data_IF_244771244893
#
_entry.id   IF_244771244893
#
_cell.length_a   1.000
_cell.length_b   1.000
_cell.length_c   1.000
_cell.angle_alpha   90.00
_cell.angle_beta   90.00
_cell.angle_gamma   90.00
#
_symmetry.space_group_name_H-M   'P 1'
#
loop_
_entity.id
_entity.type
_entity.pdbx_description
1 polymer ?
#
# COMPACT_ATOMS: atom_id res chain seq x y z
N UNK A 1 70.49 -3.05 -2.16
CA UNK A 1 69.53 -3.68 -1.41
C UNK A 1 68.15 -2.62 -1.43
N UNK A 2 67.24 -3.52 -2.19
CA UNK A 2 65.91 -2.72 -2.16
C UNK A 2 64.94 -3.74 -1.75
N UNK A 3 64.55 -2.76 -0.38
CA UNK A 3 63.50 -3.18 0.39
C UNK A 3 62.02 -3.70 -0.08
N UNK A 4 61.47 -4.50 -0.21
CA UNK A 4 60.41 -4.68 -0.65
C UNK A 4 59.29 -4.42 0.25
N UNK A 5 58.19 -3.62 0.51
CA UNK A 5 57.15 -3.24 1.51
C UNK A 5 55.80 -4.04 1.37
N UNK A 6 55.70 -5.28 1.95
CA UNK A 6 54.42 -6.23 1.56
C UNK A 6 53.35 -5.23 2.44
N UNK A 7 52.30 -4.92 1.70
CA UNK A 7 51.42 -4.22 2.16
C UNK A 7 50.32 -5.54 2.21
N UNK A 8 49.66 -5.60 3.80
CA UNK A 8 48.45 -7.06 4.25
C UNK A 8 47.37 -5.86 3.91
N UNK A 9 46.62 -6.26 3.10
CA UNK A 9 45.07 -6.31 2.61
C UNK A 9 44.36 -6.46 3.95
N UNK A 10 43.79 -5.64 4.76
CA UNK A 10 42.83 -6.91 5.51
C UNK A 10 41.76 -6.47 4.76
N UNK A 11 41.03 -8.25 4.67
CA UNK A 11 39.55 -7.96 4.17
C UNK A 11 38.73 -8.49 5.09
N UNK A 12 37.63 -7.30 5.42
CA UNK A 12 37.11 -7.13 6.56
C UNK A 12 35.49 -7.81 5.97
N UNK A 13 35.61 -8.90 6.83
CA UNK A 13 34.31 -9.62 6.59
C UNK A 13 33.26 -9.04 7.02
N UNK A 14 32.30 -9.02 6.36
CA UNK A 14 30.90 -7.78 6.48
C UNK A 14 29.90 -9.16 6.42
N UNK A 15 29.39 -9.63 8.02
CA UNK A 15 28.82 -10.24 8.71
C UNK A 15 26.98 -10.06 8.04
N UNK A 16 26.50 -10.56 7.29
CA UNK A 16 25.34 -10.64 6.61
C UNK A 16 24.34 -10.93 7.80
N UNK A 17 24.00 -10.26 9.03
CA UNK A 17 22.91 -10.76 9.77
C UNK A 17 21.55 -11.10 8.90
N UNK A 18 21.52 -12.45 8.73
CA UNK A 18 20.06 -12.86 8.16
C UNK A 18 18.78 -12.15 8.59
N UNK A 19 18.14 -11.48 8.04
CA UNK A 19 16.91 -10.98 8.64
C UNK A 19 15.63 -12.22 8.92
N UNK A 20 15.88 -12.41 10.09
CA UNK A 20 14.45 -13.51 10.71
C UNK A 20 13.27 -12.96 9.94
N UNK A 21 13.13 -13.46 9.39
CA UNK A 21 11.43 -13.85 9.01
C UNK A 21 10.46 -14.07 10.25
N UNK A 22 10.19 -13.05 10.44
CA UNK A 22 8.80 -12.94 11.33
C UNK A 22 7.66 -14.14 10.97
N UNK A 23 7.80 -15.30 11.53
CA UNK A 23 6.95 -16.37 11.17
C UNK A 23 5.41 -15.19 11.87
N UNK A 24 4.72 -15.20 10.93
CA UNK A 24 3.13 -14.50 11.66
C UNK A 24 2.91 -15.12 13.12
N UNK A 25 2.30 -14.32 13.51
CA UNK A 25 1.64 -15.29 15.19
C UNK A 25 0.88 -15.80 14.91
N UNK A 26 0.34 -17.17 15.21
CA UNK A 26 -0.37 -17.94 15.37
C UNK A 26 -1.85 -17.60 15.93
N UNK A 27 -2.50 -16.21 15.35
CA UNK A 27 -3.58 -15.62 15.78
C UNK A 27 -4.42 -15.05 15.25
N UNK A 28 -3.73 -14.83 13.97
CA UNK A 28 -4.80 -14.97 12.93
C UNK A 28 -5.57 -16.16 12.72
N UNK A 29 -7.10 -16.10 12.83
CA UNK A 29 -7.91 -17.00 12.44
C UNK A 29 -7.77 -16.87 10.62
N UNK A 30 -8.44 -17.51 10.33
CA UNK A 30 -8.27 -18.30 8.69
C UNK A 30 -9.04 -16.73 8.12
N UNK A 31 -9.26 -15.37 7.83
CA UNK A 31 -9.24 -14.58 7.73
C UNK A 31 -9.30 -14.66 6.01
N UNK A 32 -10.39 -15.92 5.86
CA UNK A 32 -10.90 -15.61 4.59
C UNK A 32 -11.37 -14.45 3.61
N UNK A 33 -10.74 -13.87 3.34
CA UNK A 33 -11.38 -12.54 2.92
C UNK A 33 -11.92 -12.37 1.53
N UNK A 34 -13.16 -12.56 1.68
CA UNK A 34 -14.13 -12.99 0.65
C UNK A 34 -14.43 -11.18 -0.18
N UNK A 35 -13.90 -11.16 -1.35
CA UNK A 35 -13.91 -9.67 -1.80
C UNK A 35 -15.36 -9.22 -1.46
N UNK A 36 -15.57 -7.50 -0.89
CA UNK A 36 -16.64 -7.04 -0.93
C UNK A 36 -16.78 -6.47 -2.25
N UNK A 37 -18.18 -6.41 -2.90
CA UNK A 37 -18.08 -5.36 -3.89
C UNK A 37 -18.47 -4.01 -3.38
N UNK A 38 -17.50 -3.03 -4.41
CA UNK A 38 -17.28 -2.16 -3.75
C UNK A 38 -18.89 -1.23 -4.25
N UNK A 39 -19.60 -0.54 -3.39
CA UNK A 39 -20.57 0.14 -3.35
C UNK A 39 -20.73 1.56 -4.07
N UNK A 40 -19.25 2.03 -4.63
CA UNK A 40 -18.99 3.35 -5.14
C UNK A 40 -18.03 2.92 -6.14
N UNK A 41 -18.25 2.63 -7.60
CA UNK A 41 -17.45 2.64 -8.58
C UNK A 41 -17.46 1.64 -9.90
N UNK A 42 -16.76 1.00 -10.70
CA UNK A 42 -16.55 0.32 -11.29
C UNK A 42 -15.29 -0.53 -11.46
N UNK A 43 -15.17 -2.00 -11.41
CA UNK A 43 -14.30 -2.74 -11.38
C UNK A 43 -13.18 -2.35 -10.29
N UNK A 44 -13.59 -2.47 -9.41
CA UNK A 44 -13.17 -2.79 -7.35
C UNK A 44 -13.95 -4.04 -7.13
N UNK A 45 -12.94 -4.65 -6.35
CA UNK A 45 -13.15 -5.41 -5.54
C UNK A 45 -12.17 -5.12 -3.80
N UNK A 46 -12.94 -5.46 -2.96
CA UNK A 46 -12.51 -4.91 -1.08
C UNK A 46 -12.63 -6.36 -0.73
N UNK A 47 -11.51 -6.46 0.05
CA UNK A 47 -11.26 -7.21 0.76
C UNK A 47 -10.82 -6.90 2.46
N UNK A 48 -11.43 -7.23 3.46
CA UNK A 48 -10.79 -6.67 4.71
C UNK A 48 -9.67 -6.98 4.97
N UNK A 49 -8.07 -6.97 5.60
CA UNK A 49 -7.77 -7.58 6.04
C UNK A 49 -7.49 -7.18 7.71
N UNK A 50 -7.56 -6.31 7.82
CA UNK A 50 -7.99 -5.83 9.41
C UNK A 50 -9.29 -5.17 9.52
N UNK A 51 -9.70 -5.33 10.65
CA UNK A 51 -10.79 -4.77 11.25
C UNK A 51 -10.89 -4.64 12.93
N UNK A 52 -10.64 -3.48 13.17
CA UNK A 52 -10.62 -3.48 14.79
C UNK A 52 -11.36 -1.83 15.07
N UNK A 53 -11.33 -2.22 16.39
CA UNK A 53 -12.01 -0.40 16.63
C UNK A 53 -11.41 0.51 16.49
N UNK A 54 -9.95 0.80 16.85
CA UNK A 54 -8.90 1.71 16.27
C UNK A 54 -8.44 2.13 14.68
N UNK A 55 -8.58 0.82 13.93
CA UNK A 55 -7.93 0.74 12.73
C UNK A 55 -8.96 -0.47 11.73
N UNK A 56 -8.57 0.15 10.29
CA UNK A 56 -9.23 -1.02 9.40
C UNK A 56 -8.22 -0.90 8.25
N UNK A 57 -8.26 -2.13 7.88
CA UNK A 57 -6.89 -2.35 6.95
C UNK A 57 -7.58 -3.10 5.28
N UNK A 58 -7.77 -2.32 4.52
CA UNK A 58 -8.27 -3.19 3.67
C UNK A 58 -7.05 -3.49 2.09
N UNK A 59 -7.17 -4.96 1.71
CA UNK A 59 -6.90 -4.82 0.27
C UNK A 59 -8.24 -4.20 -0.90
N UNK A 60 -7.54 -3.85 -1.48
CA UNK A 60 -8.19 -3.17 -2.55
C UNK A 60 -7.89 -3.57 -4.11
N UNK A 61 -8.40 -4.32 -5.26
CA UNK A 61 -8.28 -4.82 -6.69
C UNK A 61 -9.14 -3.97 -7.06
N UNK A 62 -7.99 -3.15 -8.18
CA UNK A 62 -8.99 -2.34 -9.40
C UNK A 62 -8.55 -2.82 -10.90
N UNK A 63 -9.33 -3.63 -11.46
CA UNK A 63 -9.23 -3.99 -12.93
C UNK A 63 -9.36 -2.91 -13.88
N UNK A 64 -8.28 -3.14 -14.59
CA UNK A 64 -8.49 -2.32 -16.36
C UNK A 64 -9.45 -1.12 -16.54
N UNK A 65 -8.98 0.04 -16.28
CA UNK A 65 -10.28 1.05 -16.70
C UNK A 65 -11.00 1.33 -15.47
N UNK A 66 -10.97 0.26 -14.35
CA UNK A 66 -11.59 0.67 -12.82
C UNK A 66 -11.51 1.69 -12.18
N UNK A 67 -12.54 1.84 -11.67
CA UNK A 67 -12.93 3.89 -10.99
C UNK A 67 -13.50 3.47 -10.07
N UNK A 68 -12.92 4.30 -8.93
CA UNK A 68 -13.69 4.51 -7.42
C UNK A 68 -14.10 5.98 -7.95
N UNK A 69 -15.33 6.16 -7.61
CA UNK A 69 -15.79 7.39 -7.46
C UNK A 69 -15.31 8.69 -6.51
N UNK A 70 -15.42 10.11 -7.01
CA UNK A 70 -15.16 10.49 -5.64
C UNK A 70 -15.80 10.69 -4.47
N UNK A 71 -15.20 9.96 -3.58
CA UNK A 71 -15.77 9.50 -2.19
C UNK A 71 -15.30 9.90 -0.90
N UNK A 72 -16.00 10.12 0.44
CA UNK A 72 -14.96 10.69 1.75
C UNK A 72 -15.20 10.00 2.59
N UNK A 73 -14.46 9.66 3.97
CA UNK A 73 -14.66 8.72 4.74
C UNK A 73 -14.81 9.90 6.00
N UNK A 74 -15.70 10.65 6.18
CA UNK A 74 -15.83 11.76 7.59
C UNK A 74 -15.78 10.77 8.87
N UNK A 75 -16.25 9.47 8.86
CA UNK A 75 -15.88 8.46 10.19
C UNK A 75 -14.31 8.28 10.49
N UNK A 76 -13.67 8.87 9.85
CA UNK A 76 -12.18 8.57 9.89
C UNK A 76 -11.27 9.59 10.46
N UNK A 77 -10.42 9.15 11.15
CA UNK A 77 -9.13 10.56 11.40
C UNK A 77 -8.72 10.70 10.39
N UNK A 78 -7.79 9.67 9.62
CA UNK A 78 -7.25 9.88 8.11
C UNK A 78 -6.87 8.42 7.49
N UNK A 79 -6.58 8.48 6.58
CA UNK A 79 -5.77 6.94 6.08
C UNK A 79 -4.98 6.94 4.95
N UNK A 80 -4.38 6.11 4.93
CA UNK A 80 -3.10 5.70 3.72
C UNK A 80 -3.68 4.94 2.97
N UNK A 81 -3.42 5.50 1.67
CA UNK A 81 -3.33 4.45 0.52
C UNK A 81 -2.36 4.77 -0.35
N UNK A 82 -1.89 3.02 -0.45
CA UNK A 82 -0.82 2.25 -1.16
C UNK A 82 -0.80 1.54 -2.28
N UNK A 83 -0.58 2.19 -3.82
CA UNK A 83 -0.63 1.03 -4.43
C UNK A 83 0.26 0.09 -4.75
N UNK A 84 0.24 -0.97 -4.59
CA UNK A 84 1.50 -1.86 -4.67
C UNK A 84 2.08 -2.35 -5.89
N UNK A 85 0.97 -1.80 -6.77
CA UNK A 85 1.36 -2.25 -8.14
C UNK A 85 1.36 -1.00 -8.98
N UNK A 86 2.20 -0.96 -9.87
CA UNK A 86 2.14 0.21 -11.01
C UNK A 86 0.20 0.92 -11.81
N UNK A 87 0.34 2.18 -12.37
CA UNK A 87 -0.93 2.56 -12.96
C UNK A 87 -2.01 3.05 -12.91
N UNK A 88 -1.47 3.55 -11.79
CA UNK A 88 -3.18 4.30 -10.96
C UNK A 88 -3.09 5.66 -11.16
N UNK A 89 -3.98 6.24 -11.15
CA UNK A 89 -4.23 7.96 -11.07
C UNK A 89 -5.14 8.14 -9.71
N UNK A 90 -4.62 8.94 -8.53
CA UNK A 90 -5.23 9.38 -7.63
C UNK A 90 -5.89 10.84 -7.50
N UNK A 91 -6.95 10.97 -7.40
CA UNK A 91 -7.22 12.75 -7.15
C UNK A 91 -7.78 13.26 -6.16
N UNK A 92 -7.15 13.64 -5.05
CA UNK A 92 -8.28 14.79 -4.22
C UNK A 92 -9.14 15.78 -4.59
N UNK A 93 -10.19 16.08 -4.18
CA UNK A 93 -10.74 17.21 -4.02
C UNK A 93 -9.76 18.72 -4.51
N UNK A 94 -10.16 19.07 -5.61
CA UNK A 94 -9.36 20.96 -5.83
C UNK A 94 -8.28 20.86 -6.25
N UNK A 95 -7.46 18.74 -6.54
CA UNK A 95 -6.00 19.01 -7.28
C UNK A 95 -6.56 18.11 -8.70
N UNK A 96 -5.53 18.41 -9.54
CA UNK A 96 -5.73 17.74 -10.65
C UNK A 96 -5.55 16.33 -10.01
N UNK A 97 -5.82 15.12 -11.02
CA UNK A 97 -5.26 13.88 -10.91
C UNK A 97 -3.68 13.49 -11.12
N UNK A 98 -3.00 12.91 -10.42
CA UNK A 98 -1.97 12.23 -10.32
C UNK A 98 -1.45 10.65 -10.62
N UNK A 99 -0.36 10.33 -11.64
CA UNK A 99 -0.10 9.47 -11.59
C UNK A 99 0.49 8.84 -9.81
N UNK A 100 0.23 7.47 -9.32
CA UNK A 100 0.86 6.92 -8.42
C UNK A 100 1.96 5.69 -8.57
N UNK A 101 3.42 5.80 -8.40
CA UNK A 101 4.32 4.72 -8.40
C UNK A 101 3.74 3.56 -7.17
N UNK A 102 4.36 2.77 -7.58
CA UNK A 102 4.15 1.49 -6.80
C UNK A 102 5.24 1.65 -5.25
N UNK A 103 4.01 1.57 -4.37
CA UNK A 103 4.61 2.16 -2.74
C UNK A 103 4.58 3.38 -2.28
N UNK A 104 4.16 4.41 -3.04
CA UNK A 104 4.17 5.53 -2.75
C UNK A 104 2.69 5.80 -1.87
N UNK A 105 3.39 6.38 -0.45
CA UNK A 105 2.09 6.46 0.15
C UNK A 105 1.61 7.64 0.31
N UNK A 106 0.20 7.84 -0.09
CA UNK A 106 -0.48 8.87 -0.03
C UNK A 106 -1.28 9.63 1.36
N UNK A 107 -0.87 10.28 2.14
CA UNK A 107 -2.15 10.61 3.54
C UNK A 107 -2.67 11.13 3.34
N UNK A 108 -3.99 10.84 3.53
CA UNK A 108 -5.41 11.76 3.11
C UNK A 108 -6.59 11.91 4.70
N UNK A 109 -6.03 12.98 4.98
CA UNK A 109 -7.04 13.42 6.20
C UNK A 109 -8.81 13.02 5.73
N UNK A 110 -9.23 12.77 7.36
CA UNK A 110 -10.26 12.64 7.32
C UNK A 110 -11.55 13.52 6.53
N UNK A 111 -12.62 13.21 5.95
CA UNK A 111 -13.21 13.93 5.20
C UNK A 111 -12.83 14.21 3.83
N UNK A 112 -11.51 14.59 3.54
CA UNK A 112 -11.14 14.90 2.25
C UNK A 112 -11.75 13.83 0.98
N UNK A 113 -12.60 14.25 0.02
CA UNK A 113 -12.81 14.22 -0.90
C UNK A 113 -11.73 13.54 -2.07
N UNK A 114 -12.10 12.08 -2.30
CA UNK A 114 -10.66 11.77 -3.09
C UNK A 114 -11.45 10.49 -4.16
N UNK A 115 -11.03 9.97 -5.25
CA UNK A 115 -10.89 9.14 -6.05
C UNK A 115 -9.89 8.15 -6.69
N UNK A 116 -9.99 7.29 -7.09
CA UNK A 116 -8.91 7.15 -7.93
C UNK A 116 -9.48 6.05 -9.30
N UNK A 117 -8.31 5.60 -10.31
CA UNK A 117 -8.87 5.08 -11.84
C UNK A 117 -7.28 4.49 -11.76
N UNK A 118 -8.02 2.94 -12.56
CA UNK A 118 -6.81 2.30 -13.52
C UNK A 118 -6.68 2.88 -14.58
N UNK A 119 -5.44 3.20 -14.94
CA UNK A 119 -5.44 3.62 -15.95
C UNK A 119 -4.37 2.95 -16.94
N UNK A 120 -3.61 2.06 -15.83
CA UNK A 120 -2.84 0.97 -16.96
C UNK A 120 -4.04 -0.78 -17.22
N UNK A 121 -2.96 -1.35 -18.02
CA UNK A 121 -3.56 -2.70 -18.30
C UNK A 121 -3.72 -3.96 -18.00
N UNK A 122 -3.18 -3.87 -16.40
CA UNK A 122 -3.40 -4.85 -15.40
C UNK A 122 -4.06 -4.35 -14.02
N UNK A 123 -4.40 -5.12 -13.18
CA UNK A 123 -4.99 -5.24 -11.97
C UNK A 123 -3.98 -4.25 -11.06
N UNK A 124 -4.49 -3.01 -10.47
CA UNK A 124 -3.62 -2.57 -9.68
C UNK A 124 -3.98 -3.03 -8.38
N UNK A 125 -3.61 -3.34 -6.87
CA UNK A 125 -3.43 -3.52 -6.11
C UNK A 125 -3.13 -2.67 -5.00
N UNK A 126 -3.85 -2.37 -4.13
CA UNK A 126 -3.84 -0.77 -2.81
C UNK A 126 -4.41 -1.49 -1.50
N UNK A 127 -2.76 -1.66 -0.85
CA UNK A 127 -3.37 -1.68 0.25
C UNK A 127 -3.94 -0.21 1.28
N UNK A 128 -5.32 -0.06 1.85
CA UNK A 128 -5.94 0.91 2.20
C UNK A 128 -5.44 1.09 3.93
N UNK A 129 -5.07 1.80 4.64
CA UNK A 129 -4.89 1.75 6.08
C UNK A 129 -6.11 2.96 7.06
N UNK A 130 -7.26 2.71 6.98
CA UNK A 130 -8.02 3.54 7.92
C UNK A 130 -7.59 3.78 9.59
N UNK A 131 -7.22 5.12 9.96
CA UNK A 131 -7.38 5.09 11.55
C UNK A 131 -8.60 5.62 11.59
N UNK A 132 -9.44 5.19 12.63
CA UNK A 132 -10.87 5.37 12.87
C UNK A 132 -10.82 6.50 14.36
N UNK A 133 -11.93 7.44 14.63
CA UNK A 133 -12.15 8.06 14.96
C UNK A 133 -12.23 7.57 16.98
#
# INVERSE_FOLDING_TARGET
MRRVMAVAVCFAAVAMTAAVAQTPGAGGGDLLLKPIAATSGKGISNAPLIDRPEIRVLRVDIAPGGVRNVHAHADMQYHLFIPTTPGMEFQADGQPAASMAAWQAQFVPGGTRHGFTNTGRSTVTVVEIFVKK
#
